data_IF_179015768742
#
_entry.id   IF_179015768742
#
_cell.length_a   1.000
_cell.length_b   1.000
_cell.length_c   1.000
_cell.angle_alpha   90.00
_cell.angle_beta   90.00
_cell.angle_gamma   90.00
#
_symmetry.space_group_name_H-M   'P 1'
#
loop_
_entity.id
_entity.type
_entity.pdbx_description
1 polymer ?
#
# COMPACT_ATOMS: atom_id res chain seq x y z
N UNK A 1 -23.25 -17.45 -2.38
CA UNK A 1 -23.26 -15.46 -2.70
C UNK A 1 -21.56 -15.69 -3.12
N UNK A 2 -21.26 -15.72 -4.48
CA UNK A 2 -19.82 -15.54 -4.75
C UNK A 2 -19.07 -14.25 -4.55
N UNK A 3 -18.46 -14.22 -3.71
CA UNK A 3 -17.73 -12.66 -3.61
C UNK A 3 -16.87 -12.41 -4.42
N UNK A 4 -16.98 -10.69 -5.19
CA UNK A 4 -15.94 -10.38 -6.11
C UNK A 4 -14.91 -10.41 -5.82
N UNK A 5 -13.96 -11.40 -6.56
CA UNK A 5 -12.81 -11.69 -6.30
C UNK A 5 -12.21 -10.14 -6.91
N UNK A 6 -11.14 -9.67 -6.25
CA UNK A 6 -10.80 -8.66 -6.59
C UNK A 6 -10.05 -9.00 -8.55
N UNK A 7 -10.33 -8.28 -9.31
CA UNK A 7 -9.42 -8.69 -10.44
C UNK A 7 -8.27 -8.57 -10.57
N UNK A 8 -7.69 -10.36 -10.30
CA UNK A 8 -6.44 -10.34 -10.61
C UNK A 8 -5.82 -9.39 -11.75
N UNK A 9 -5.17 -8.54 -11.57
CA UNK A 9 -4.43 -8.03 -13.16
C UNK A 9 -3.42 -9.31 -13.55
N UNK A 10 -3.84 -9.15 -15.07
CA UNK A 10 -3.05 -10.30 -15.88
C UNK A 10 -1.62 -9.63 -15.74
N UNK A 11 -0.45 -10.52 -16.37
CA UNK A 11 0.75 -9.77 -16.21
C UNK A 11 1.30 -8.76 -17.08
N UNK A 12 0.34 -8.81 -18.29
CA UNK A 12 -0.14 -7.64 -19.03
C UNK A 12 -0.15 -5.94 -18.42
N UNK A 13 -1.22 -6.36 -17.71
CA UNK A 13 -1.92 -5.01 -16.56
C UNK A 13 -0.81 -4.95 -15.66
N UNK A 14 -0.17 -6.23 -15.39
CA UNK A 14 1.12 -5.95 -13.92
C UNK A 14 2.31 -5.14 -15.01
N UNK A 15 2.83 -5.59 -15.88
CA UNK A 15 4.11 -4.83 -16.92
C UNK A 15 3.77 -3.47 -16.64
N UNK A 16 2.47 -3.07 -17.66
CA UNK A 16 1.92 -1.56 -17.74
C UNK A 16 2.20 -1.05 -16.10
N UNK A 17 1.94 -1.58 -15.49
CA UNK A 17 1.99 -0.71 -13.93
C UNK A 17 3.16 -0.45 -13.22
N UNK A 18 3.91 -1.65 -13.46
CA UNK A 18 5.61 -1.19 -13.60
C UNK A 18 5.91 -0.77 -13.96
N UNK A 19 5.98 -0.24 -15.55
CA UNK A 19 6.06 0.47 -16.56
C UNK A 19 5.81 1.52 -15.89
N UNK A 20 4.37 2.51 -15.55
CA UNK A 20 3.67 3.32 -15.10
C UNK A 20 4.70 4.08 -13.76
N UNK A 21 4.76 2.87 -13.06
CA UNK A 21 5.14 3.19 -12.14
C UNK A 21 6.95 3.54 -11.81
N UNK A 22 7.61 3.17 -12.51
CA UNK A 22 9.14 3.50 -12.98
C UNK A 22 9.39 4.39 -13.58
N UNK A 23 8.71 5.12 -14.13
CA UNK A 23 8.60 6.28 -15.57
C UNK A 23 8.20 7.67 -14.33
N UNK A 24 7.45 7.54 -13.08
CA UNK A 24 7.07 8.38 -12.09
C UNK A 24 8.24 9.02 -11.86
N UNK A 25 8.44 10.41 -11.65
CA UNK A 25 9.52 11.16 -11.03
C UNK A 25 9.57 11.02 -9.48
N UNK A 26 11.25 10.98 -8.94
CA UNK A 26 11.25 11.12 -7.61
C UNK A 26 11.91 12.36 -7.49
N UNK A 27 11.44 12.36 -6.05
CA UNK A 27 11.73 13.57 -5.27
C UNK A 27 12.30 13.03 -3.75
N UNK A 28 12.94 14.11 -3.10
CA UNK A 28 13.18 13.71 -1.97
C UNK A 28 12.49 13.99 -0.74
N UNK A 29 11.73 14.82 -1.35
CA UNK A 29 10.42 15.79 -0.65
C UNK A 29 9.10 15.52 -0.95
N UNK A 30 7.77 15.11 -0.16
CA UNK A 30 6.82 15.00 -0.63
C UNK A 30 6.14 16.20 -1.76
N UNK A 31 5.50 16.24 -2.87
CA UNK A 31 5.34 17.16 -3.18
C UNK A 31 4.22 18.69 -3.03
N UNK A 32 3.68 18.20 -1.70
CA UNK A 32 3.06 19.24 -1.07
C UNK A 32 3.85 19.58 0.23
N UNK A 33 4.73 19.64 0.53
CA UNK A 33 5.88 20.42 1.69
C UNK A 33 6.95 20.18 1.60
N UNK A 34 7.75 20.38 2.58
CA UNK A 34 9.43 20.45 2.29
C UNK A 34 9.41 18.92 3.46
N UNK A 35 8.34 17.76 3.62
CA UNK A 35 8.69 16.50 4.38
C UNK A 35 9.55 15.47 3.93
N UNK A 36 9.71 14.64 4.04
CA UNK A 36 10.48 13.65 3.54
C UNK A 36 9.72 12.80 2.16
N UNK A 37 9.92 11.87 1.15
CA UNK A 37 9.18 11.43 0.68
C UNK A 37 9.70 10.01 1.04
N UNK A 38 9.18 9.49 2.35
CA UNK A 38 9.53 8.58 2.85
C UNK A 38 7.95 7.79 3.29
N UNK A 39 7.50 6.83 3.01
CA UNK A 39 6.84 5.81 3.38
C UNK A 39 6.37 4.60 4.50
N UNK A 40 5.70 4.76 4.83
CA UNK A 40 5.54 3.40 6.14
C UNK A 40 4.51 2.75 5.72
N UNK A 41 4.74 1.63 5.55
CA UNK A 41 3.71 0.91 5.04
C UNK A 41 3.53 -0.65 5.85
N UNK A 42 2.14 -1.49 5.69
CA UNK A 42 1.47 -2.78 6.36
C UNK A 42 0.10 -3.17 6.35
N UNK A 43 0.33 -4.43 6.81
CA UNK A 43 -1.15 -4.89 6.67
C UNK A 43 -1.71 -4.77 7.83
N UNK A 44 -3.35 -4.58 7.21
CA UNK A 44 -4.20 -4.76 8.55
C UNK A 44 -5.58 -4.89 8.48
N UNK A 45 -6.27 -5.41 9.19
CA UNK A 45 -7.26 -6.32 9.04
C UNK A 45 -8.52 -5.22 9.35
N UNK A 46 -9.23 -5.19 8.70
CA UNK A 46 -10.42 -4.34 8.36
C UNK A 46 -11.78 -4.89 9.24
N UNK A 47 -12.78 -4.89 10.24
CA UNK A 47 -13.32 -5.15 10.43
C UNK A 47 -15.07 -4.81 9.69
N UNK A 48 -14.49 -4.91 8.24
CA UNK A 48 -16.19 -4.32 7.54
C UNK A 48 -15.97 -5.69 6.76
N UNK A 49 -17.49 -6.21 6.19
CA UNK A 49 -17.39 -7.42 5.71
C UNK A 49 -17.35 -7.03 3.92
N UNK A 50 -16.74 -7.72 2.99
CA UNK A 50 -15.51 -9.21 3.40
C UNK A 50 -14.48 -8.74 4.46
N UNK A 51 -14.19 -9.30 5.44
CA UNK A 51 -12.92 -9.28 6.39
C UNK A 51 -11.60 -9.14 5.59
N UNK A 52 -10.61 -8.31 5.54
CA UNK A 52 -9.81 -8.29 4.24
C UNK A 52 -8.28 -7.91 5.08
N UNK A 53 -7.10 -8.11 4.90
CA UNK A 53 -6.10 -7.02 5.14
C UNK A 53 -6.44 -5.65 4.12
N UNK A 54 -6.06 -5.07 4.49
CA UNK A 54 -5.35 -3.26 3.56
C UNK A 54 -4.11 -3.47 4.01
N UNK A 55 -3.77 -3.11 2.93
CA UNK A 55 -2.26 -2.46 2.44
C UNK A 55 -2.38 -1.00 3.09
N UNK A 56 -1.96 -0.57 4.07
CA UNK A 56 -2.08 0.65 4.50
C UNK A 56 -0.92 1.17 4.27
N UNK A 57 -0.66 2.59 4.13
CA UNK A 57 0.55 3.03 3.37
C UNK A 57 0.25 4.96 3.73
N UNK A 58 1.23 5.31 5.13
CA UNK A 58 1.36 6.54 5.27
C UNK A 58 3.03 7.28 5.07
N UNK A 59 2.34 8.32 5.16
CA UNK A 59 3.94 9.28 5.12
C UNK A 59 4.04 10.28 7.00
N UNK A 60 4.87 9.26 7.35
CA UNK A 60 4.98 9.41 9.10
C UNK A 60 4.75 11.14 9.66
N UNK A 61 5.76 11.49 8.29
CA UNK A 61 5.79 13.65 8.79
C UNK A 61 4.01 14.04 8.15
N UNK A 62 3.83 13.77 6.95
CA UNK A 62 2.88 15.10 6.42
C UNK A 62 1.79 14.49 6.99
N UNK A 63 1.78 13.17 7.91
CA UNK A 63 0.46 12.33 8.07
C UNK A 63 -0.19 11.84 6.50
N UNK A 64 -0.47 11.95 5.75
CA UNK A 64 -0.79 11.62 4.50
C UNK A 64 -0.78 10.15 4.48
N UNK A 65 -2.26 9.37 4.51
CA UNK A 65 -2.53 8.16 4.25
C UNK A 65 -2.94 7.77 3.05
N UNK A 66 -2.80 6.45 3.06
CA UNK A 66 -3.77 5.62 1.59
C UNK A 66 -3.69 4.20 2.39
N UNK A 67 -4.59 3.76 1.50
CA UNK A 67 -5.33 2.11 1.64
C UNK A 67 -5.71 1.57 0.54
N UNK A 68 -5.00 0.41 0.05
CA UNK A 68 -5.73 -0.42 -0.95
C UNK A 68 -5.67 -2.17 -0.87
N UNK A 69 -6.97 -2.60 -1.12
CA UNK A 69 -7.25 -3.83 -0.73
C UNK A 69 -8.77 -4.08 -1.05
N UNK A 70 -9.29 -4.56 -1.08
CA UNK A 70 -8.75 -5.94 0.58
C UNK A 70 -8.08 -7.34 -0.22
N UNK A 71 -7.33 -8.04 0.94
CA UNK A 71 -6.39 -8.78 0.41
C UNK A 71 -7.44 -9.84 0.98
N UNK A 72 -7.07 -11.70 0.62
CA UNK A 72 -7.94 -12.36 1.72
C UNK A 72 -7.24 -12.46 3.16
N UNK A 73 -8.04 -12.84 4.18
CA UNK A 73 -7.09 -12.68 5.42
C UNK A 73 -6.78 -14.55 5.46
N UNK A 74 -5.23 -14.69 6.09
CA UNK A 74 -5.33 -16.31 6.12
C UNK A 74 -5.68 -16.89 7.07
N UNK A 75 -6.65 -18.40 7.18
CA UNK A 75 -6.54 -19.00 8.32
C UNK A 75 -5.54 -19.25 8.84
N UNK A 76 -4.48 -20.05 8.22
CA UNK A 76 -3.17 -20.72 8.60
C UNK A 76 -2.12 -20.28 8.64
N UNK A 77 -0.63 -19.96 9.30
CA UNK A 77 0.57 -20.04 8.88
C UNK A 77 0.96 -20.15 7.32
N UNK A 78 1.48 -19.36 6.62
CA UNK A 78 1.86 -19.64 5.45
C UNK A 78 3.35 -20.11 5.33
N UNK A 79 2.76 -20.90 4.17
CA UNK A 79 3.88 -21.33 3.54
C UNK A 79 5.16 -20.57 3.03
N UNK A 80 6.60 -20.74 2.70
CA UNK A 80 7.20 -20.12 1.44
C UNK A 80 6.51 -19.53 0.27
N UNK A 81 5.97 -20.28 -0.19
CA UNK A 81 4.71 -20.00 -1.34
C UNK A 81 4.02 -18.72 -1.57
N UNK A 82 3.47 -19.20 -0.34
CA UNK A 82 2.27 -18.31 -0.23
C UNK A 82 2.61 -16.89 0.21
N UNK A 83 3.88 -16.79 1.21
CA UNK A 83 4.52 -15.78 1.46
C UNK A 83 4.96 -14.67 0.23
N UNK A 84 5.30 -15.90 -0.83
CA UNK A 84 5.83 -15.10 -2.01
C UNK A 84 4.64 -14.23 -2.92
N UNK A 85 3.54 -15.28 -3.21
CA UNK A 85 2.44 -14.64 -3.38
C UNK A 85 1.77 -13.48 -2.75
N UNK A 86 1.98 -13.42 -1.58
CA UNK A 86 1.87 -12.17 -0.51
C UNK A 86 2.25 -11.05 -0.85
N UNK A 87 3.51 -11.20 -0.74
CA UNK A 87 4.58 -10.66 -1.24
C UNK A 87 4.32 -9.86 -2.44
N UNK A 88 4.16 -10.63 -3.61
CA UNK A 88 3.56 -9.70 -4.94
C UNK A 88 2.31 -9.24 -5.07
N UNK A 89 1.19 -9.17 -4.30
CA UNK A 89 -0.11 -8.96 -4.47
C UNK A 89 0.37 -7.78 -3.61
N UNK A 90 1.28 -7.53 -2.48
CA UNK A 90 1.36 -6.54 -1.83
C UNK A 90 2.14 -5.38 -2.37
N UNK A 91 3.33 -5.80 -3.37
CA UNK A 91 4.16 -5.67 -4.35
C UNK A 91 3.19 -4.75 -5.34
N UNK A 92 2.34 -5.39 -6.25
CA UNK A 92 1.26 -4.66 -7.34
C UNK A 92 0.54 -3.49 -6.12
N UNK A 93 -0.21 -3.78 -4.97
CA UNK A 93 -1.36 -2.97 -4.63
C UNK A 93 -0.32 -1.53 -4.17
N UNK A 94 0.90 -1.67 -3.43
CA UNK A 94 2.00 -0.36 -3.17
C UNK A 94 2.04 0.19 -4.52
N UNK A 95 2.37 -0.53 -5.64
CA UNK A 95 2.51 -0.03 -7.42
C UNK A 95 1.64 1.12 -7.60
N UNK A 96 0.61 0.21 -7.40
CA UNK A 96 -0.79 1.01 -7.67
C UNK A 96 -1.28 2.06 -6.58
N UNK A 97 -0.95 2.18 -5.96
CA UNK A 97 -1.09 3.36 -4.73
C UNK A 97 -0.47 4.31 -5.03
N UNK A 98 0.92 4.51 -5.72
CA UNK A 98 1.42 5.63 -6.45
C UNK A 98 0.46 6.22 -8.24
N UNK A 99 0.58 5.16 -8.58
CA UNK A 99 0.33 5.30 -10.11
C UNK A 99 -0.87 5.88 -10.07
N UNK A 100 -2.29 5.36 -8.78
CA UNK A 100 -3.45 5.57 -9.60
C UNK A 100 -4.24 6.10 -8.15
N UNK A 101 -4.09 5.97 -6.69
CA UNK A 101 -4.51 6.29 -5.81
C UNK A 101 -3.54 7.71 -4.98
N UNK A 102 -2.58 7.88 -4.42
CA UNK A 102 -1.80 8.70 -4.34
C UNK A 102 -1.69 9.59 -5.03
N UNK A 103 -1.34 9.19 -6.39
CA UNK A 103 -1.06 9.41 -7.60
C UNK A 103 -2.61 9.88 -7.99
N UNK A 104 -3.56 10.83 -7.18
CA UNK A 104 -5.01 10.77 -7.55
C UNK A 104 -5.33 10.98 -9.29
N UNK A 105 -6.26 10.20 -9.85
CA UNK A 105 -6.48 10.35 -11.24
C UNK A 105 -7.17 11.14 -11.52
N UNK A 106 -7.25 12.69 -10.97
CA UNK A 106 -7.07 14.34 -11.16
C UNK A 106 -6.09 15.33 -10.52
N UNK A 107 -5.03 14.62 -9.78
CA UNK A 107 -4.22 15.46 -8.87
C UNK A 107 -3.27 16.15 -10.51
N UNK A 108 -2.63 17.31 -10.66
CA UNK A 108 -2.02 17.61 -11.43
C UNK A 108 -0.82 16.59 -11.12
N UNK A 109 0.01 16.23 -12.78
CA UNK A 109 0.89 15.35 -12.95
C UNK A 109 2.35 15.80 -11.75
N UNK A 110 2.66 16.55 -11.40
CA UNK A 110 3.63 17.09 -10.69
C UNK A 110 3.18 16.56 -9.08
N UNK A 111 2.14 16.48 -8.69
CA UNK A 111 1.90 15.30 -7.70
C UNK A 111 2.01 13.61 -7.84
N UNK A 112 2.25 13.27 -8.43
CA UNK A 112 2.55 12.54 -9.45
C UNK A 112 3.65 11.90 -9.24
N UNK A 113 4.01 11.42 -7.92
CA UNK A 113 5.71 11.11 -7.75
C UNK A 113 5.78 9.43 -7.10
N UNK A 114 7.25 9.09 -7.66
CA UNK A 114 7.21 7.69 -6.63
C UNK A 114 8.18 8.20 -5.36
N UNK A 115 7.64 7.28 -4.80
CA UNK A 115 8.45 7.16 -2.92
C UNK A 115 9.90 7.40 -3.44
N UNK A 116 10.39 8.69 -2.60
CA UNK A 116 11.86 7.89 -2.17
C UNK A 116 12.12 7.00 -1.30
N UNK A 117 11.83 6.73 -0.91
CA UNK A 117 11.99 5.05 0.09
C UNK A 117 10.53 4.78 1.00
N UNK A 118 11.01 3.22 1.40
CA UNK A 118 9.60 2.63 1.75
C UNK A 118 9.70 1.96 2.76
N UNK A 119 9.12 1.52 3.86
CA UNK A 119 9.73 0.84 4.97
C UNK A 119 8.32 0.19 5.20
N UNK A 120 8.40 -1.00 5.62
CA UNK A 120 7.16 -2.20 5.97
C UNK A 120 7.49 -1.56 8.04
N UNK A 121 6.32 -2.11 8.23
CA UNK A 121 6.30 -2.33 9.86
C UNK A 121 7.07 -3.64 10.86
N UNK A 122 7.66 -4.85 9.71
CA UNK A 122 7.67 -5.78 9.90
C UNK A 122 8.95 -6.35 8.88
N UNK A 123 10.01 -7.59 9.67
CA UNK A 123 10.85 -7.56 8.28
C UNK A 123 10.57 -8.02 7.70
N UNK A 124 9.70 -9.38 7.62
CA UNK A 124 9.46 -10.27 6.83
C UNK A 124 8.57 -9.88 5.78
N UNK A 125 7.82 -8.97 6.11
CA UNK A 125 6.98 -7.80 5.00
C UNK A 125 7.78 -7.41 4.13
N UNK A 126 8.88 -6.82 4.91
CA UNK A 126 9.77 -5.89 3.91
C UNK A 126 10.83 -6.95 3.23
N UNK A 127 10.79 -8.27 3.88
CA UNK A 127 11.56 -8.68 2.65
C UNK A 127 11.26 -9.36 1.38
N UNK A 128 9.94 -9.84 1.56
CA UNK A 128 9.00 -10.81 0.54
C UNK A 128 8.38 -9.80 -0.14
N UNK A 129 8.48 -8.46 0.31
CA UNK A 129 7.98 -7.01 -0.97
C UNK A 129 9.03 -6.57 -1.46
N UNK A 130 10.39 -6.38 -1.23
CA UNK A 130 11.51 -5.76 -1.50
C UNK A 130 12.06 -6.88 -2.63
N UNK A 131 11.80 -8.30 -2.49
CA UNK A 131 12.47 -9.35 -3.53
C UNK A 131 11.20 -9.66 -4.28
N UNK A 132 9.85 -9.41 -4.17
CA UNK A 132 8.59 -9.55 -5.10
C UNK A 132 8.65 -8.43 -6.36
N UNK A 133 9.01 -6.91 -5.73
CA UNK A 133 9.12 -5.36 -6.86
C UNK A 133 10.44 -5.94 -7.31
N UNK A 134 11.38 -6.78 -7.02
CA UNK A 134 12.63 -7.24 -7.77
C UNK A 134 12.36 -7.77 -9.23
N UNK A 135 11.44 -8.75 -8.70
CA UNK A 135 11.04 -10.15 -9.46
C UNK A 135 9.82 -9.16 -10.74
N UNK A 136 9.10 -8.21 -10.02
CA UNK A 136 8.41 -7.62 -11.04
C UNK A 136 8.92 -6.77 -11.77
N UNK A 137 10.53 -6.06 -11.45
CA UNK A 137 11.13 -5.16 -12.53
C UNK A 137 10.69 -3.78 -12.27
N UNK A 138 10.84 -3.50 -10.77
CA UNK A 138 10.50 -2.14 -10.21
C UNK A 138 12.00 -1.54 -10.46
N UNK A 139 12.57 -0.51 -10.34
CA UNK A 139 13.91 0.28 -10.30
C UNK A 139 14.48 -0.12 -9.28
N UNK A 140 15.82 -0.72 -8.68
CA UNK A 140 16.93 -1.37 -7.81
C UNK A 140 16.31 -0.56 -6.81
N UNK A 141 16.80 0.53 -6.60
CA UNK A 141 16.55 1.64 -5.70
C UNK A 141 15.50 1.51 -4.42
N UNK A 142 14.51 0.89 -5.23
CA UNK A 142 13.10 1.01 -4.48
C UNK A 142 12.88 -0.28 -4.26
N UNK A 143 13.51 -1.56 -4.44
CA UNK A 143 13.45 -2.54 -4.22
C UNK A 143 13.78 -3.08 -2.82
N UNK A 144 14.98 -2.01 -2.64
CA UNK A 144 15.59 -1.64 -1.27
C UNK A 144 14.56 -1.47 0.01
N UNK A 145 13.10 -2.06 0.69
CA UNK A 145 12.50 -2.32 1.56
C UNK A 145 13.60 -1.77 2.67
N UNK A 146 13.27 -0.91 3.64
CA UNK A 146 13.14 -0.73 4.95
C UNK A 146 12.41 -1.24 6.17
N UNK A 147 13.15 -1.43 7.46
CA UNK A 147 11.96 -1.82 8.35
C UNK A 147 12.10 -0.59 9.11
N UNK A 148 10.45 0.28 9.33
CA UNK A 148 9.98 1.01 9.96
C UNK A 148 10.33 0.73 11.69
N UNK A 149 11.13 2.39 11.96
CA UNK A 149 11.23 2.53 13.42
C UNK A 149 10.01 2.29 14.33
N UNK A 150 10.43 2.45 15.58
CA UNK A 150 8.99 2.23 16.66
C UNK A 150 8.21 3.47 16.33
N UNK A 151 8.75 4.78 16.21
CA UNK A 151 8.19 6.03 16.28
C UNK A 151 7.43 5.84 14.87
N UNK A 152 7.85 5.53 13.78
CA UNK A 152 7.15 5.09 12.68
C UNK A 152 5.83 4.24 12.74
N UNK A 153 5.90 3.13 13.18
CA UNK A 153 5.02 2.17 13.31
C UNK A 153 3.96 2.80 14.69
N UNK A 154 4.83 3.55 15.67
CA UNK A 154 3.40 3.99 16.39
C UNK A 154 2.38 5.12 15.82
N UNK A 155 3.12 6.22 14.86
CA UNK A 155 2.47 6.94 13.74
C UNK A 155 1.63 6.16 12.58
N UNK A 156 1.67 5.59 12.72
CA UNK A 156 1.11 4.49 11.68
C UNK A 156 -0.53 3.66 12.07
N UNK A 157 0.20 3.07 12.73
CA UNK A 157 -0.84 2.89 14.78
C UNK A 157 -1.62 4.06 14.54
N UNK A 158 -1.67 5.25 15.23
CA UNK A 158 -2.56 5.91 15.35
C UNK A 158 -3.09 6.92 14.05
N UNK A 159 -2.49 6.80 12.79
CA UNK A 159 -3.06 7.05 11.95
C UNK A 159 -4.24 6.18 11.02
N UNK A 160 -3.71 4.78 11.15
CA UNK A 160 -4.88 3.71 11.12
C UNK A 160 -6.13 3.36 11.81
N UNK A 161 -5.59 3.94 13.00
CA UNK A 161 -6.95 4.26 14.15
C UNK A 161 -8.43 4.63 14.08
N UNK A 162 -7.41 6.49 13.69
CA UNK A 162 -8.38 7.35 12.76
C UNK A 162 -8.77 7.16 11.55
N UNK A 163 -8.26 6.43 10.32
CA UNK A 163 -8.18 6.08 9.78
C UNK A 163 -9.40 5.15 9.40
N UNK A 164 -9.14 4.02 10.20
CA UNK A 164 -10.21 3.12 10.30
C UNK A 164 -11.65 3.45 11.41
N UNK A 165 -11.79 4.51 12.32
CA UNK A 165 -12.81 4.93 13.12
C UNK A 165 -13.76 5.66 11.38
N UNK A 166 -13.19 6.32 10.67
CA UNK A 166 -13.55 7.65 9.86
C UNK A 166 -14.65 6.40 8.71
N UNK A 167 -13.91 5.04 8.39
CA UNK A 167 -14.51 3.98 7.36
C UNK A 167 -15.40 3.55 7.89
N UNK A 168 -15.17 2.91 9.22
CA UNK A 168 -16.96 2.50 9.94
C UNK A 168 -17.98 3.50 9.86
N UNK A 169 -17.79 4.87 10.20
CA UNK A 169 -18.89 5.68 10.13
C UNK A 169 -19.33 6.04 9.14
N UNK A 170 -18.70 5.97 8.29
CA UNK A 170 -19.07 6.17 6.54
C UNK A 170 -20.08 4.63 6.37
N UNK A 171 -19.82 3.38 6.37
CA UNK A 171 -20.50 2.42 6.21
C UNK A 171 -21.27 2.51 6.84
N UNK A 172 -21.58 2.60 7.89
CA UNK A 172 -22.71 3.11 8.93
C UNK A 172 -23.84 3.76 8.71
N UNK A 173 -23.20 5.31 7.82
CA UNK A 173 -24.26 5.66 7.18
C UNK A 173 -24.51 5.83 5.64
N UNK A 174 -23.67 4.95 5.15
CA UNK A 174 -24.60 4.02 3.88
C UNK A 174 -25.03 3.04 4.05
N UNK A 175 -25.66 2.89 4.87
CA UNK A 175 -26.05 1.95 5.59
C UNK A 175 -27.48 2.34 5.92
N UNK A 176 -27.67 3.02 6.66
CA UNK A 176 -28.98 3.61 6.72
C UNK A 176 -30.23 3.54 5.36
N UNK A 177 -31.09 2.53 5.26
CA UNK A 177 -32.25 3.06 4.39
C UNK A 177 -33.03 4.50 4.40
N UNK A 178 -33.05 4.96 3.41
CA UNK A 178 -34.02 6.09 3.34
C UNK A 178 -35.35 6.14 3.46
#
# INVERSE_FOLDING_TARGET
MEYPVVPSLTDAEVANLVQDFNDLPRRLVVPTGPEPNRWVFGLHVVPIPPQGYLVFIVNPVSKTIHGEGPLPVETHPLTGAEMRERGRKVAILLLKAFVSGLGRTRAPDHYKVAPWEWVAEDMELAAVVGSSLRNLGVRGDLCAVGVATDQEKNIASDCFAGFLENLVRTMRAAGRPR
#
